data_IF_562399641538
#
_entry.id   IF_562399641538
#
_cell.length_a   1.000
_cell.length_b   1.000
_cell.length_c   1.000
_cell.angle_alpha   90.00
_cell.angle_beta   90.00
_cell.angle_gamma   90.00
#
_symmetry.space_group_name_H-M   'P 1'
#
loop_
_entity.id
_entity.type
_entity.pdbx_description
1 polymer ?
#
# COMPACT_ATOMS: atom_id res chain seq x y z
N UNK A 1 27.47 -19.07 17.59
CA UNK A 1 26.83 -18.11 17.50
C UNK A 1 25.39 -17.76 16.47
N UNK A 2 25.61 -18.84 15.87
CA UNK A 2 24.45 -18.15 14.52
C UNK A 2 22.99 -18.43 15.29
N UNK A 3 23.01 -18.95 16.27
CA UNK A 3 21.35 -19.01 16.78
C UNK A 3 21.16 -16.98 17.54
N UNK A 4 22.60 -16.72 17.77
CA UNK A 4 22.79 -15.10 17.79
C UNK A 4 22.21 -13.97 16.77
N UNK A 5 21.92 -14.58 15.46
CA UNK A 5 21.95 -13.92 14.25
C UNK A 5 20.41 -13.82 14.31
N UNK A 6 19.46 -15.12 14.86
CA UNK A 6 18.29 -14.80 14.68
C UNK A 6 17.44 -14.91 16.08
N UNK A 7 17.92 -14.50 16.75
CA UNK A 7 17.63 -13.92 18.65
C UNK A 7 17.90 -12.40 18.20
N UNK A 8 16.60 -12.02 18.45
CA UNK A 8 16.19 -10.78 18.83
C UNK A 8 15.45 -10.23 20.24
N UNK A 9 16.41 -9.03 20.94
CA UNK A 9 15.69 -8.75 21.88
C UNK A 9 13.51 -8.84 22.05
N UNK A 10 13.11 -8.61 23.09
CA UNK A 10 11.95 -8.89 22.94
C UNK A 10 11.33 -7.01 22.47
N UNK A 11 12.17 -6.12 23.21
CA UNK A 11 12.16 -5.04 22.97
C UNK A 11 12.67 -4.54 21.01
N UNK A 12 13.20 -5.40 20.57
CA UNK A 12 13.36 -4.78 19.43
C UNK A 12 12.43 -5.55 17.84
N UNK A 13 12.00 -6.69 18.67
CA UNK A 13 10.53 -7.23 18.05
C UNK A 13 9.67 -6.33 17.99
N UNK A 14 9.07 -6.20 19.30
CA UNK A 14 7.76 -5.27 19.24
C UNK A 14 8.39 -3.58 18.86
N UNK A 15 9.23 -3.34 18.99
CA UNK A 15 10.05 -1.99 18.45
C UNK A 15 9.46 -2.03 16.49
N UNK A 16 9.77 -3.34 15.84
CA UNK A 16 9.61 -3.39 14.19
C UNK A 16 7.82 -4.37 14.46
N UNK A 17 7.37 -4.54 15.21
CA UNK A 17 6.10 -5.16 14.93
C UNK A 17 5.40 -3.34 15.10
N UNK A 18 5.64 -2.56 15.79
CA UNK A 18 5.36 -0.96 15.79
C UNK A 18 5.20 -0.45 14.73
N UNK A 19 6.62 -0.33 14.04
CA UNK A 19 6.92 0.05 12.64
C UNK A 19 6.02 -0.32 11.66
N UNK A 20 6.25 -1.46 11.81
CA UNK A 20 5.52 -2.47 10.23
C UNK A 20 4.13 -1.57 10.64
N UNK A 21 3.20 -1.90 11.42
CA UNK A 21 1.97 -1.32 12.01
C UNK A 21 1.61 0.11 11.55
N UNK A 22 2.86 1.00 11.99
CA UNK A 22 2.78 2.62 11.54
C UNK A 22 3.26 2.59 9.86
N UNK A 23 3.75 1.54 9.21
CA UNK A 23 4.07 1.35 7.77
C UNK A 23 2.84 1.18 7.05
N UNK A 24 1.13 0.14 7.49
CA UNK A 24 0.16 0.26 7.11
C UNK A 24 -0.51 1.05 7.19
N UNK A 25 -0.56 1.84 8.31
CA UNK A 25 -1.30 3.39 8.46
C UNK A 25 -0.85 4.06 7.38
N UNK A 26 0.49 4.25 7.25
CA UNK A 26 0.87 5.47 6.28
C UNK A 26 0.51 5.24 5.01
N UNK A 27 0.73 4.06 4.48
CA UNK A 27 0.53 3.22 3.43
C UNK A 27 -0.93 3.19 3.24
N UNK A 28 -1.86 3.28 3.91
CA UNK A 28 -2.81 3.12 3.58
C UNK A 28 -3.35 4.46 2.78
N UNK A 29 -3.36 5.66 4.07
CA UNK A 29 -3.32 7.11 3.47
C UNK A 29 -2.96 7.33 2.32
N UNK A 30 -1.79 6.83 1.87
CA UNK A 30 -1.07 7.05 0.54
C UNK A 30 -1.81 6.36 -0.80
N UNK A 31 -2.35 5.29 -0.10
CA UNK A 31 -3.81 4.92 -1.33
C UNK A 31 -4.70 5.46 -1.26
N UNK A 32 -5.39 5.90 -0.35
CA UNK A 32 -6.89 7.05 -0.08
C UNK A 32 -6.35 7.96 -1.08
N UNK A 33 -4.99 8.48 -1.12
CA UNK A 33 -4.87 9.73 -1.84
C UNK A 33 -4.75 9.43 -3.50
N UNK A 34 -4.24 8.15 -3.78
CA UNK A 34 -4.51 8.17 -5.09
C UNK A 34 -5.68 7.98 -5.67
N UNK A 35 -6.18 7.11 -4.95
CA UNK A 35 -8.44 6.56 -5.65
C UNK A 35 -8.67 7.93 -5.59
N UNK A 36 -8.49 8.95 -4.71
CA UNK A 36 -9.16 10.31 -4.90
C UNK A 36 -8.39 10.86 -6.29
N UNK A 37 -7.58 11.13 -6.33
CA UNK A 37 -6.87 11.46 -7.92
C UNK A 37 -7.21 10.87 -9.10
N UNK A 38 -7.50 9.15 -8.73
CA UNK A 38 -7.89 8.42 -9.82
C UNK A 38 -9.71 8.89 -10.47
N UNK A 39 -10.18 9.18 -9.22
CA UNK A 39 -11.72 9.32 -9.12
C UNK A 39 -12.00 10.71 -9.35
N UNK A 40 -11.03 11.74 -9.46
CA UNK A 40 -11.09 12.89 -10.51
C UNK A 40 -10.59 12.81 -11.83
N UNK A 41 -9.73 12.00 -12.00
CA UNK A 41 -9.03 11.82 -13.51
C UNK A 41 -10.46 11.23 -14.32
N UNK A 42 -11.13 9.83 -13.49
CA UNK A 42 -11.92 9.00 -13.80
C UNK A 42 -13.38 10.79 -14.13
N UNK A 43 -13.79 11.59 -13.89
CA UNK A 43 -14.23 12.34 -14.20
C UNK A 43 -13.81 13.78 -14.72
N UNK A 44 -13.08 13.49 -14.97
CA UNK A 44 -12.10 14.66 -15.97
C UNK A 44 -12.42 14.45 -17.57
N UNK A 45 -11.92 12.86 -17.60
CA UNK A 45 -12.33 11.75 -18.96
C UNK A 45 -13.53 11.47 -19.46
N UNK A 46 -14.55 11.60 -18.53
CA UNK A 46 -15.67 11.35 -18.84
C UNK A 46 -16.61 12.75 -19.80
N UNK A 47 -15.98 13.84 -18.58
CA UNK A 47 -16.61 15.65 -19.51
C UNK A 47 -15.49 15.71 -20.71
N UNK A 48 -14.27 15.19 -20.84
CA UNK A 48 -14.06 15.37 -21.84
C UNK A 48 -14.04 14.21 -23.21
N UNK A 49 -14.62 13.01 -22.92
CA UNK A 49 -15.41 12.13 -23.34
C UNK A 49 -16.28 13.04 -24.47
N UNK A 50 -17.19 13.17 -23.48
CA UNK A 50 -18.80 14.03 -24.09
C UNK A 50 -18.50 15.43 -25.16
N UNK A 51 -16.85 16.07 -24.94
CA UNK A 51 -16.30 16.96 -25.30
C UNK A 51 -15.98 16.29 -26.80
N UNK A 52 -16.10 15.22 -26.94
CA UNK A 52 -15.12 14.57 -28.08
C UNK A 52 -13.78 15.09 -28.18
N UNK A 53 -13.00 15.50 -27.31
CA UNK A 53 -11.08 15.55 -27.31
C UNK A 53 -10.65 14.50 -26.84
N UNK A 54 -10.44 13.23 -28.06
CA UNK A 54 -10.09 12.05 -28.07
C UNK A 54 -8.40 11.80 -27.45
N UNK A 55 -7.68 13.61 -28.24
CA UNK A 55 -6.21 13.09 -27.90
C UNK A 55 -5.78 13.31 -25.95
N UNK A 56 -6.99 14.18 -25.64
CA UNK A 56 -6.49 14.83 -24.41
C UNK A 56 -7.23 13.34 -23.32
N UNK A 57 -8.56 12.51 -23.86
CA UNK A 57 -8.84 11.63 -23.30
C UNK A 57 -7.90 10.39 -23.18
N UNK A 58 -6.77 10.71 -24.09
CA UNK A 58 -6.06 9.10 -24.35
C UNK A 58 -5.21 9.60 -23.25
N UNK A 59 -4.17 10.77 -23.03
CA UNK A 59 -3.39 11.48 -22.51
C UNK A 59 -3.63 10.55 -20.69
N UNK A 60 -4.98 11.33 -20.54
CA UNK A 60 -5.62 11.14 -19.15
C UNK A 60 -5.65 9.52 -18.87
N UNK A 61 -6.19 8.93 -19.65
CA UNK A 61 -6.39 7.37 -19.40
C UNK A 61 -5.05 7.19 -19.73
N UNK A 62 -3.72 6.99 -19.64
CA UNK A 62 -2.72 6.67 -19.42
C UNK A 62 -2.27 7.20 -17.75
N UNK A 63 -2.50 8.36 -17.95
CA UNK A 63 -2.43 9.04 -15.97
C UNK A 63 -2.89 8.06 -15.26
N UNK A 64 -4.45 8.10 -15.41
CA UNK A 64 -5.24 7.40 -14.11
C UNK A 64 -4.51 5.64 -14.78
N UNK A 65 -4.08 5.14 -15.64
CA UNK A 65 -3.64 3.84 -15.79
C UNK A 65 -2.34 3.76 -14.78
N UNK A 66 -1.38 4.67 -14.90
CA UNK A 66 -0.09 4.68 -14.09
C UNK A 66 -0.47 4.61 -12.80
N UNK A 67 -1.45 5.30 -12.18
CA UNK A 67 -1.83 5.80 -10.92
C UNK A 67 -2.80 4.88 -10.05
N UNK A 68 -3.10 4.01 -10.74
CA UNK A 68 -3.73 2.23 -10.96
C UNK A 68 -2.85 1.71 -10.85
N UNK A 69 -1.65 1.36 -11.36
CA UNK A 69 -0.91 0.50 -10.61
C UNK A 69 -0.20 0.91 -9.74
N UNK A 70 -0.15 1.81 -9.02
CA UNK A 70 1.10 3.03 -8.12
C UNK A 70 0.01 1.84 -6.57
N UNK A 71 -1.56 2.31 -6.96
CA UNK A 71 -2.09 2.25 -5.90
C UNK A 71 -2.18 0.23 -5.77
N UNK A 72 -2.25 -0.25 -7.23
CA UNK A 72 -2.15 -2.09 -6.41
C UNK A 72 -0.77 -2.25 -5.71
N UNK A 73 -0.01 -1.54 -6.43
CA UNK A 73 1.41 -1.93 -5.52
C UNK A 73 1.59 -1.62 -4.38
N UNK A 74 1.03 -0.63 -4.00
CA UNK A 74 1.11 0.27 -2.32
C UNK A 74 0.20 -1.08 -1.75
N UNK A 75 -0.97 -1.31 -2.27
CA UNK A 75 -2.24 -2.52 -2.14
C UNK A 75 -0.95 -4.03 -1.50
N UNK A 76 -0.40 -4.33 -2.15
CA UNK A 76 0.82 -5.61 -2.37
C UNK A 76 1.25 -5.32 -0.98
N UNK A 77 1.67 -3.84 -1.24
CA UNK A 77 2.91 -3.92 0.02
C UNK A 77 2.49 -3.92 1.70
N UNK A 78 0.94 -3.52 1.43
CA UNK A 78 -0.13 -3.61 2.65
C UNK A 78 -0.27 -4.72 2.93
N UNK A 79 -0.61 -5.80 2.13
CA UNK A 79 -0.66 -7.43 2.36
C UNK A 79 -0.06 -8.01 2.76
N UNK A 80 1.73 -7.75 2.17
CA UNK A 80 2.84 -8.06 2.81
C UNK A 80 3.21 -7.64 4.36
N UNK A 81 2.80 -6.51 4.64
CA UNK A 81 2.83 -5.97 6.32
C UNK A 81 2.22 -6.88 6.59
N UNK A 82 0.84 -6.78 6.71
CA UNK A 82 -0.49 -7.69 7.88
C UNK A 82 -0.05 -9.05 7.21
N UNK A 83 0.87 -9.64 6.56
CA UNK A 83 0.72 -11.21 6.89
C UNK A 83 2.30 -11.23 7.79
N UNK A 84 2.95 -10.38 8.00
CA UNK A 84 4.02 -10.15 8.72
C UNK A 84 3.40 -10.16 9.95
N UNK A 85 3.08 -9.22 10.45
CA UNK A 85 2.19 -9.31 11.57
C UNK A 85 1.42 -10.51 11.96
N UNK A 86 0.77 -10.70 11.43
CA UNK A 86 -0.18 -12.11 11.53
C UNK A 86 0.58 -13.12 12.04
N UNK A 87 2.13 -13.32 11.47
CA UNK A 87 2.88 -14.74 11.17
C UNK A 87 3.38 -14.17 12.76
N UNK A 88 3.82 -12.65 12.81
CA UNK A 88 4.35 -12.51 14.34
C UNK A 88 3.73 -12.91 15.54
N UNK A 89 2.27 -12.39 15.63
CA UNK A 89 1.46 -12.62 16.86
C UNK A 89 1.02 -14.11 16.82
N UNK A 90 1.18 -14.89 15.52
CA UNK A 90 1.13 -16.23 16.39
C UNK A 90 2.34 -17.12 16.90
N UNK A 91 3.47 -16.68 15.52
CA UNK A 91 4.84 -17.06 16.62
C UNK A 91 4.58 -16.37 18.22
N UNK A 92 4.40 -15.28 18.85
CA UNK A 92 3.71 -15.13 20.21
C UNK A 92 2.94 -15.77 20.95
N UNK A 93 1.80 -16.33 20.24
CA UNK A 93 1.01 -17.12 21.00
C UNK A 93 1.45 -18.20 21.39
N UNK A 94 2.35 -19.05 20.17
CA UNK A 94 2.98 -20.38 20.22
C UNK A 94 4.31 -20.46 21.07
N UNK A 95 4.58 -19.21 22.14
CA UNK A 95 5.59 -19.18 23.22
C UNK A 95 5.21 -18.73 24.50
N UNK A 96 3.86 -18.67 24.22
CA UNK A 96 3.31 -18.49 25.62
C UNK A 96 3.20 -19.39 26.54
#
# INVERSE_FOLDING_TARGET
>A
MKEYMGRRSLKDMLVEYVSKAKAIEVTQKQIAELEKNIDALDEDIEELEDSGLDRAVEILCKARNSLNLERLELEIHVCKLRLWLAEFEKAEQLTR
#
